data_IF_310158558221
#
_entry.id   IF_310158558221
#
_cell.length_a   1.000
_cell.length_b   1.000
_cell.length_c   1.000
_cell.angle_alpha   90.00
_cell.angle_beta   90.00
_cell.angle_gamma   90.00
#
_symmetry.space_group_name_H-M   'P 1'
#
loop_
_entity.id
_entity.type
_entity.pdbx_description
1 polymer ?
#
# COMPACT_ATOMS: atom_id res chain seq x y z
N UNK A 1 -4.19 -25.85 9.50
CA UNK A 1 -4.41 -24.88 9.77
C UNK A 1 -4.34 -23.75 9.99
N UNK A 2 -3.98 -22.89 9.05
CA UNK A 2 -3.39 -21.56 9.46
C UNK A 2 -3.86 -20.49 10.06
N UNK A 3 -3.42 -20.40 11.60
CA UNK A 3 -3.39 -19.24 12.40
C UNK A 3 -3.52 -17.79 11.76
N UNK A 4 -4.44 -17.14 12.08
CA UNK A 4 -4.42 -15.91 12.12
C UNK A 4 -3.19 -14.93 12.49
N UNK A 5 -2.73 -13.91 11.77
CA UNK A 5 -1.72 -13.34 11.91
C UNK A 5 -1.58 -12.06 13.00
N UNK A 6 -0.52 -12.51 14.19
CA UNK A 6 -0.59 -11.05 15.01
C UNK A 6 0.98 -10.66 15.44
N UNK A 7 0.66 -9.18 15.03
CA UNK A 7 1.73 -8.97 15.20
C UNK A 7 2.71 -8.67 16.10
N UNK A 8 4.12 -9.06 16.41
CA UNK A 8 4.81 -9.15 17.34
C UNK A 8 6.17 -8.40 17.44
N UNK A 9 5.77 -7.22 18.85
CA UNK A 9 7.05 -6.02 19.44
C UNK A 9 6.38 -5.08 19.55
N UNK A 10 7.29 -4.34 20.00
CA UNK A 10 6.62 -2.64 20.55
C UNK A 10 6.83 -1.69 19.73
N UNK A 11 6.09 -1.20 19.39
CA UNK A 11 6.36 -0.02 18.63
C UNK A 11 6.53 1.35 18.89
N UNK A 12 7.44 1.82 18.62
CA UNK A 12 8.00 3.06 19.85
C UNK A 12 7.31 4.13 20.01
N UNK A 13 7.33 4.67 20.98
CA UNK A 13 6.70 5.42 21.50
C UNK A 13 6.59 6.35 20.74
N UNK A 14 5.29 7.20 20.35
CA UNK A 14 4.99 8.58 19.40
C UNK A 14 5.60 9.77 20.56
N UNK A 15 5.22 9.54 21.48
CA UNK A 15 5.74 10.53 22.75
C UNK A 15 7.41 10.31 22.80
N UNK A 16 8.17 9.78 22.39
CA UNK A 16 9.64 9.89 21.88
C UNK A 16 10.49 10.91 21.00
N UNK A 17 9.99 11.50 19.52
CA UNK A 17 9.75 12.03 19.05
C UNK A 17 9.28 13.42 19.43
N UNK A 18 9.62 14.81 18.92
CA UNK A 18 9.58 15.72 18.99
C UNK A 18 8.26 16.38 18.62
N UNK A 19 7.45 17.63 19.19
CA UNK A 19 6.39 17.69 19.19
C UNK A 19 5.61 17.95 17.84
N UNK A 20 6.41 18.62 16.89
CA UNK A 20 6.01 19.10 15.87
C UNK A 20 6.19 17.56 14.72
N UNK A 21 6.74 16.48 15.13
CA UNK A 21 6.78 15.28 14.20
C UNK A 21 5.66 14.44 14.74
N UNK A 22 4.98 14.71 16.08
CA UNK A 22 3.70 13.99 17.10
C UNK A 22 2.70 14.55 16.01
N UNK A 23 2.72 15.80 16.07
CA UNK A 23 1.30 16.55 15.65
C UNK A 23 0.99 16.10 14.25
N UNK A 24 1.92 15.85 13.06
CA UNK A 24 2.31 15.63 12.00
C UNK A 24 1.99 14.26 11.75
N UNK A 25 2.07 13.44 12.55
CA UNK A 25 1.45 11.92 12.92
C UNK A 25 -0.02 11.70 13.44
N UNK A 26 -0.06 12.58 14.32
CA UNK A 26 -1.38 12.78 14.51
C UNK A 26 -2.78 13.25 13.64
N UNK A 27 -2.44 14.23 12.86
CA UNK A 27 -3.09 15.11 11.63
C UNK A 27 -3.25 13.94 10.96
N UNK A 28 -2.19 12.83 10.43
CA UNK A 28 -2.19 12.20 9.11
C UNK A 28 -2.72 11.00 9.13
N UNK A 29 -3.07 10.42 10.93
CA UNK A 29 -3.26 8.92 11.01
C UNK A 29 -4.89 8.94 10.96
N UNK A 30 -6.00 9.65 10.98
CA UNK A 30 -6.60 9.39 10.74
C UNK A 30 -7.33 8.81 8.99
N UNK A 31 -6.69 9.45 7.71
CA UNK A 31 -6.55 9.23 6.76
C UNK A 31 -6.14 7.82 6.76
N UNK A 32 -4.79 7.39 7.40
CA UNK A 32 -4.18 6.04 7.92
C UNK A 32 -5.13 5.24 7.55
N UNK A 33 -5.34 5.61 8.99
CA UNK A 33 -6.64 4.45 9.72
C UNK A 33 -7.72 4.24 8.69
N UNK A 34 -8.61 5.30 8.22
CA UNK A 34 -9.36 5.17 7.28
C UNK A 34 -9.31 4.31 6.48
N UNK A 35 -8.13 4.29 5.19
CA UNK A 35 -7.76 3.95 3.98
C UNK A 35 -7.44 2.61 4.85
N UNK A 36 -6.47 2.22 5.25
CA UNK A 36 -6.02 0.50 6.11
C UNK A 36 -7.71 0.00 6.82
N UNK A 37 -8.59 0.81 6.39
CA UNK A 37 -10.08 0.35 7.26
C UNK A 37 -10.98 0.09 6.08
N UNK A 38 -10.39 0.36 5.06
CA UNK A 38 -11.78 0.52 4.07
C UNK A 38 -12.11 -0.91 3.88
N UNK A 39 -13.29 -0.39 2.86
CA UNK A 39 -14.24 -1.43 2.56
C UNK A 39 -13.79 -3.02 1.58
N UNK A 40 -13.00 -1.98 0.87
CA UNK A 40 -11.97 -2.69 0.28
C UNK A 40 -10.97 -3.80 0.75
N UNK A 41 -10.43 -3.82 2.05
CA UNK A 41 -9.58 -4.32 2.61
C UNK A 41 -9.92 -5.67 3.88
N UNK A 42 -11.46 -4.59 4.28
CA UNK A 42 -12.22 -5.16 4.49
C UNK A 42 -12.46 -6.54 4.24
N UNK A 43 -13.23 -6.26 3.08
CA UNK A 43 -13.91 -7.75 2.26
C UNK A 43 -12.95 -8.71 1.35
N UNK A 44 -11.39 -7.92 1.59
CA UNK A 44 -10.43 -9.15 1.12
C UNK A 44 -10.62 -9.69 2.39
N UNK A 45 -10.00 -9.03 3.61
CA UNK A 45 -9.63 -10.10 4.86
C UNK A 45 -11.05 -11.03 5.14
N UNK A 46 -12.30 -10.80 4.70
CA UNK A 46 -13.50 -11.39 5.22
C UNK A 46 -14.00 -12.54 3.90
N UNK A 47 -12.84 -12.68 2.55
CA UNK A 47 -12.62 -13.56 1.25
C UNK A 47 -14.46 -13.11 0.41
N UNK A 48 -14.90 -12.18 0.72
CA UNK A 48 -16.14 -11.35 0.51
C UNK A 48 -15.55 -10.35 -1.02
N UNK A 49 -14.66 -10.17 -1.61
CA UNK A 49 -13.88 -9.67 -2.49
C UNK A 49 -13.85 -10.43 -3.38
N UNK A 50 -14.64 -10.15 -4.92
CA UNK A 50 -14.67 -10.98 -6.28
C UNK A 50 -13.45 -10.50 -6.49
N UNK A 51 -12.93 -12.06 -7.45
CA UNK A 51 -11.36 -12.51 -8.13
C UNK A 51 -10.83 -10.61 -8.92
N UNK A 52 -12.18 -11.00 -9.92
CA UNK A 52 -11.98 -9.66 -10.65
C UNK A 52 -11.70 -7.98 -10.34
N UNK A 53 -11.85 -7.75 -8.72
CA UNK A 53 -11.28 -6.60 -8.17
C UNK A 53 -10.30 -6.90 -7.71
N UNK A 54 -9.74 -8.24 -6.90
CA UNK A 54 -8.50 -8.55 -6.60
C UNK A 54 -7.33 -8.46 -7.85
N UNK A 55 -7.86 -8.77 -8.66
CA UNK A 55 -6.81 -8.92 -10.22
C UNK A 55 -6.71 -7.36 -10.42
N UNK A 56 -7.70 -6.65 -10.87
CA UNK A 56 -7.27 -5.63 -10.78
C UNK A 56 -6.61 -4.59 -9.48
N UNK A 57 -7.24 -4.39 -8.31
CA UNK A 57 -6.13 -4.21 -7.24
C UNK A 57 -4.32 -4.43 -7.66
N UNK A 58 -4.01 -5.52 -8.24
CA UNK A 58 -2.66 -6.12 -7.88
C UNK A 58 -2.09 -6.02 -9.09
N UNK A 59 -3.06 -5.74 -10.38
CA UNK A 59 -2.37 -4.85 -11.79
C UNK A 59 -2.24 -3.28 -11.30
N UNK A 60 -3.26 -2.48 -10.68
CA UNK A 60 -3.37 -1.46 -10.45
C UNK A 60 -1.98 -0.97 -9.49
N UNK A 61 -1.54 -1.73 -8.68
CA UNK A 61 -0.73 -1.53 -7.74
C UNK A 61 0.86 -1.53 -8.20
N UNK A 62 0.98 -2.11 -9.26
CA UNK A 62 2.03 -3.27 -9.79
C UNK A 62 2.89 -2.30 -10.29
N UNK A 63 2.41 -1.38 -10.67
CA UNK A 63 3.97 -0.06 -11.06
C UNK A 63 4.27 0.39 -9.82
N UNK A 64 3.69 0.39 -8.97
CA UNK A 64 4.20 1.29 -6.90
C UNK A 64 5.43 -0.09 -6.84
N UNK A 65 5.06 -1.10 -6.60
CA UNK A 65 5.53 -2.22 -6.39
C UNK A 65 6.81 -2.46 -6.93
N UNK A 66 6.88 -2.53 -8.63
CA UNK A 66 7.61 -2.77 -8.84
C UNK A 66 9.02 -1.41 -9.24
N UNK A 67 8.57 -0.14 -8.99
CA UNK A 67 9.65 0.67 -8.94
C UNK A 67 9.72 1.11 -7.53
N UNK A 68 9.31 0.48 -6.43
CA UNK A 68 9.20 1.08 -5.35
C UNK A 68 11.28 1.07 -4.70
N UNK A 69 12.06 0.46 -5.05
CA UNK A 69 13.15 0.06 -4.69
C UNK A 69 13.72 1.43 -5.61
N UNK A 70 13.23 1.81 -7.15
CA UNK A 70 13.82 3.16 -7.89
C UNK A 70 13.44 4.35 -7.01
N UNK A 71 12.25 4.49 -6.45
CA UNK A 71 12.29 5.64 -5.67
C UNK A 71 13.15 5.92 -4.63
N UNK A 72 13.53 4.71 -3.63
CA UNK A 72 14.49 5.04 -2.92
C UNK A 72 15.77 5.31 -3.57
N UNK A 73 16.11 4.41 -4.67
CA UNK A 73 17.32 4.79 -4.92
C UNK A 73 18.02 6.29 -6.12
N UNK A 74 16.56 6.76 -6.60
CA UNK A 74 16.09 8.20 -6.90
C UNK A 74 16.54 9.28 -5.20
N UNK A 75 15.87 8.87 -4.14
CA UNK A 75 16.39 9.59 -3.25
C UNK A 75 17.51 9.53 -2.69
N UNK A 76 18.59 8.06 -2.46
CA UNK A 76 19.63 7.85 -2.34
C UNK A 76 20.51 8.84 -2.82
N UNK A 77 20.16 9.50 -4.59
CA UNK A 77 21.28 9.77 -5.30
C UNK A 77 21.46 11.10 -4.70
N UNK A 78 20.69 11.56 -3.94
CA UNK A 78 20.45 12.91 -3.35
C UNK A 78 21.41 13.15 -2.08
N UNK A 79 21.83 12.19 -1.36
CA UNK A 79 22.26 11.98 0.07
C UNK A 79 23.87 12.38 -0.31
N UNK A 80 24.37 13.37 0.08
CA UNK A 80 26.01 13.28 0.52
C UNK A 80 26.26 12.57 1.06
N UNK A 81 27.50 12.82 1.17
CA UNK A 81 28.52 11.70 2.08
C UNK A 81 29.09 12.47 3.58
N UNK A 82 28.59 11.90 4.60
CA UNK A 82 29.20 12.82 5.99
C UNK A 82 28.90 14.04 6.26
N UNK A 83 27.77 14.22 5.19
CA UNK A 83 27.18 16.07 5.33
C UNK A 83 26.23 16.34 6.81
N UNK A 84 25.48 14.95 7.82
CA UNK A 84 25.11 14.90 8.50
C UNK A 84 24.53 14.03 9.09
N UNK A 85 24.65 13.65 10.44
CA UNK A 85 24.00 12.32 10.82
C UNK A 85 22.42 11.95 10.34
N UNK A 86 21.67 12.70 9.96
CA UNK A 86 20.32 12.30 9.48
C UNK A 86 20.52 11.68 8.17
N UNK A 87 21.81 12.69 7.18
CA UNK A 87 21.63 11.35 6.12
C UNK A 87 22.69 10.68 5.89
N UNK A 88 23.42 10.14 6.91
CA UNK A 88 24.36 8.79 6.86
C UNK A 88 23.10 8.25 7.33
N UNK A 89 22.06 8.02 8.40
CA UNK A 89 21.00 7.24 8.54
C UNK A 89 20.17 7.10 7.40
N UNK A 90 19.79 8.01 6.67
CA UNK A 90 19.28 7.90 5.59
C UNK A 90 19.45 7.09 4.32
N UNK A 91 21.05 7.09 4.45
CA UNK A 91 21.73 6.51 3.30
C UNK A 91 21.77 5.02 3.61
N UNK A 92 22.17 4.73 4.88
CA UNK A 92 22.60 3.54 5.06
C UNK A 92 20.44 2.90 5.37
N UNK A 93 20.01 3.17 5.62
CA UNK A 93 18.35 3.22 5.54
C UNK A 93 17.87 2.64 4.05
N UNK A 94 18.26 3.23 3.16
CA UNK A 94 18.17 3.65 1.81
C UNK A 94 18.43 2.21 1.43
N UNK A 95 20.03 1.90 1.40
CA UNK A 95 20.45 0.87 0.67
C UNK A 95 19.71 -0.57 1.42
N UNK A 96 19.76 -0.12 2.40
CA UNK A 96 18.97 -1.69 3.21
C UNK A 96 17.83 -2.19 2.47
N UNK A 97 16.81 -1.04 2.52
CA UNK A 97 15.50 -1.27 1.95
C UNK A 97 15.50 -1.18 0.38
N UNK A 98 16.40 -0.87 0.01
CA UNK A 98 16.57 -1.14 -1.66
C UNK A 98 17.05 -2.24 -2.03
N UNK A 99 17.50 -3.42 -1.47
CA UNK A 99 17.72 -4.84 -1.55
C UNK A 99 16.82 -5.65 -1.06
N UNK A 100 15.55 -5.19 0.16
CA UNK A 100 14.89 -5.85 0.62
C UNK A 100 13.93 -5.83 -0.44
N UNK A 101 13.15 -4.50 -0.76
CA UNK A 101 12.02 -4.29 -1.68
C UNK A 101 11.98 -5.10 -2.91
N UNK A 102 13.77 -5.26 -4.21
CA UNK A 102 14.12 -5.53 -4.85
C UNK A 102 13.08 -7.13 -4.74
N UNK A 103 12.86 -8.33 -3.95
CA UNK A 103 12.22 -9.53 -3.44
C UNK A 103 10.92 -9.43 -3.60
N UNK A 104 10.47 -7.87 -3.07
CA UNK A 104 8.67 -8.11 -2.64
C UNK A 104 7.97 -7.91 -4.26
N UNK A 105 8.74 -7.38 -5.75
CA UNK A 105 7.89 -7.98 -6.71
C UNK A 105 7.98 -9.47 -7.08
N UNK A 106 8.91 -10.25 -7.04
CA UNK A 106 8.70 -11.45 -6.71
C UNK A 106 7.37 -12.05 -5.93
N UNK A 107 7.67 -11.44 -4.72
CA UNK A 107 5.79 -12.17 -4.47
C UNK A 107 5.04 -11.52 -4.79
N UNK A 108 4.49 -10.60 -5.18
CA UNK A 108 3.83 -9.45 -6.17
C UNK A 108 3.22 -10.46 -7.24
N UNK A 109 4.23 -11.26 -7.99
CA UNK A 109 4.15 -11.98 -8.99
C UNK A 109 3.08 -13.36 -8.23
N UNK A 110 3.70 -13.52 -7.12
CA UNK A 110 3.00 -15.16 -6.89
C UNK A 110 2.26 -14.64 -6.36
N UNK A 111 1.63 -13.61 -5.73
CA UNK A 111 0.34 -13.53 -5.43
C UNK A 111 -0.87 -13.52 -6.49
N UNK A 112 -0.33 -12.67 -7.59
CA UNK A 112 -1.10 -12.56 -8.74
C UNK A 112 -1.45 -13.99 -9.43
N UNK A 113 -0.03 -14.68 -9.35
CA UNK A 113 -0.20 -15.88 -10.46
C UNK A 113 -1.26 -16.77 -9.68
N UNK A 114 -1.41 -16.82 -8.46
CA UNK A 114 -3.00 -17.67 -7.62
C UNK A 114 -3.87 -17.28 -7.96
N UNK A 115 -4.43 -15.48 -8.09
CA UNK A 115 -5.39 -15.18 -8.89
C UNK A 115 -5.65 -15.36 -9.87
N UNK A 116 -4.74 -15.82 -10.94
CA UNK A 116 -4.87 -16.14 -12.66
C UNK A 116 -4.23 -14.84 -13.11
N UNK A 117 -3.48 -13.97 -12.70
CA UNK A 117 -2.75 -13.19 -13.23
C UNK A 117 -1.40 -13.96 -13.51
N UNK A 118 -0.49 -13.14 -15.16
CA UNK A 118 0.98 -13.42 -15.64
C UNK A 118 1.54 -11.93 -14.74
N UNK A 119 2.52 -12.27 -15.17
CA UNK A 119 3.44 -10.97 -15.30
C UNK A 119 3.52 -10.10 -16.87
N UNK A 120 2.87 -10.71 -17.56
CA UNK A 120 2.53 -9.95 -18.80
C UNK A 120 1.12 -8.97 -18.57
N UNK A 121 0.61 -9.68 -17.88
CA UNK A 121 -0.95 -8.90 -17.35
C UNK A 121 -0.98 -7.82 -16.77
N UNK A 122 0.07 -8.25 -15.56
CA UNK A 122 0.82 -6.85 -14.67
C UNK A 122 1.36 -5.64 -15.63
N UNK A 123 2.17 -5.96 -16.82
CA UNK A 123 2.64 -4.93 -17.43
C UNK A 123 2.18 -4.34 -18.68
N UNK A 124 0.51 -5.51 -19.12
CA UNK A 124 0.54 -5.02 -20.02
C UNK A 124 -0.84 -3.87 -19.47
N UNK A 125 -1.62 -4.01 -18.95
CA UNK A 125 -2.52 -3.10 -18.03
C UNK A 125 -1.96 -1.53 -17.60
N UNK A 126 -0.69 -1.67 -17.01
CA UNK A 126 0.26 -0.77 -16.85
C UNK A 126 -0.05 0.80 -17.65
N UNK A 127 0.00 -0.22 -19.15
CA UNK A 127 0.14 0.92 -20.25
C UNK A 127 -1.37 1.67 -20.55
N UNK A 128 -2.68 1.02 -20.25
CA UNK A 128 -4.19 1.15 -20.44
C UNK A 128 -4.63 1.97 -19.49
N UNK A 129 -5.51 1.62 -18.91
CA UNK A 129 -6.72 2.43 -18.18
C UNK A 129 -6.48 2.50 -16.82
N UNK A 130 -5.39 2.33 -16.34
CA UNK A 130 -4.56 2.46 -14.75
C UNK A 130 -4.46 3.80 -14.60
N UNK A 131 -4.69 5.59 -15.09
CA UNK A 131 -3.98 6.61 -15.39
C UNK A 131 -4.34 6.58 -13.50
N UNK A 132 -5.41 6.04 -12.89
CA UNK A 132 -5.80 6.91 -11.72
C UNK A 132 -5.19 6.49 -10.63
N UNK A 133 -4.75 4.78 -10.78
CA UNK A 133 -3.59 4.17 -9.80
C UNK A 133 -2.33 4.30 -10.37
N UNK A 134 -1.46 4.73 -11.23
CA UNK A 134 -0.74 5.59 -11.53
C UNK A 134 -0.60 6.68 -10.68
N UNK A 135 -1.37 7.98 -10.33
CA UNK A 135 -1.10 8.77 -9.63
C UNK A 135 -0.28 8.67 -8.34
N UNK A 136 -0.22 7.71 -7.26
CA UNK A 136 0.78 7.19 -6.65
C UNK A 136 2.17 7.02 -7.05
N UNK A 137 2.27 6.05 -8.03
CA UNK A 137 3.82 5.84 -8.89
C UNK A 137 4.42 7.31 -8.78
N UNK A 138 3.38 8.02 -9.94
CA UNK A 138 4.28 9.69 -10.51
C UNK A 138 4.32 10.18 -9.37
N UNK A 139 3.93 10.22 -8.21
CA UNK A 139 3.74 11.25 -6.97
C UNK A 139 5.11 10.47 -6.47
N UNK A 140 5.59 9.48 -6.21
CA UNK A 140 7.13 8.72 -5.57
C UNK A 140 8.10 9.07 -6.34
N UNK A 141 7.69 9.03 -7.55
CA UNK A 141 8.72 9.63 -8.38
C UNK A 141 8.91 11.33 -8.12
N UNK A 142 8.33 11.79 -8.78
CA UNK A 142 8.59 13.12 -8.57
C UNK A 142 8.80 13.78 -6.93
N UNK A 143 8.21 13.25 -5.42
CA UNK A 143 8.76 13.65 -4.62
C UNK A 143 10.24 12.98 -4.11
N UNK A 144 10.25 11.91 -4.74
CA UNK A 144 12.02 11.26 -4.73
C UNK A 144 13.09 12.05 -5.92
N UNK A 145 12.69 12.90 -6.63
CA UNK A 145 13.66 13.09 -7.47
C UNK A 145 13.50 15.11 -7.29
N UNK A 146 12.77 15.52 -6.53
CA UNK A 146 12.79 16.88 -6.57
C UNK A 146 12.22 17.46 -5.05
N UNK A 147 11.95 16.82 -3.98
CA UNK A 147 11.67 17.09 -2.80
C UNK A 147 12.96 16.87 -1.67
N UNK A 148 12.85 17.13 -0.53
CA UNK A 148 13.83 17.00 0.67
C UNK A 148 14.17 15.28 0.49
N UNK A 149 15.40 15.05 1.17
CA UNK A 149 15.79 13.92 1.64
C UNK A 149 14.25 13.46 2.43
N UNK A 150 13.77 14.06 3.36
CA UNK A 150 12.84 14.26 4.50
C UNK A 150 11.70 13.88 3.79
N UNK A 151 11.17 14.66 2.94
CA UNK A 151 10.18 14.78 2.42
C UNK A 151 9.99 13.48 1.68
N UNK A 152 10.89 12.73 0.67
CA UNK A 152 10.87 12.01 -0.05
C UNK A 152 10.49 10.64 0.98
N UNK A 153 11.10 10.09 2.12
CA UNK A 153 11.40 9.33 3.28
C UNK A 153 9.72 9.62 3.52
N UNK A 154 9.38 10.51 4.13
CA UNK A 154 8.00 10.58 4.83
C UNK A 154 6.97 10.25 3.53
N UNK A 155 7.20 10.62 2.61
CA UNK A 155 6.01 9.90 1.52
C UNK A 155 6.39 8.82 1.35
N UNK A 156 7.23 7.82 1.01
CA UNK A 156 7.57 6.47 0.47
C UNK A 156 7.65 5.72 1.71
N UNK A 157 8.88 5.66 2.39
CA UNK A 157 9.04 4.62 3.36
C UNK A 157 8.13 4.62 4.89
N UNK A 158 7.67 5.91 5.24
CA UNK A 158 6.68 6.28 6.25
C UNK A 158 5.64 6.21 5.77
N UNK A 159 5.37 6.81 5.24
CA UNK A 159 3.78 7.13 4.04
C UNK A 159 2.89 5.35 3.65
N UNK A 160 3.52 4.85 2.99
CA UNK A 160 3.25 4.01 1.97
C UNK A 160 3.55 2.65 2.48
N UNK A 161 4.57 2.35 2.73
CA UNK A 161 4.82 1.19 3.61
C UNK A 161 3.99 1.22 4.78
N UNK A 162 4.00 2.08 5.62
CA UNK A 162 3.25 2.43 6.66
C UNK A 162 1.82 1.68 6.60
N UNK A 163 1.09 2.46 5.58
CA UNK A 163 -0.56 1.89 5.31
C UNK A 163 -0.52 0.49 4.75
N UNK A 164 0.53 0.42 3.76
CA UNK A 164 0.53 -1.11 3.51
C UNK A 164 0.69 -1.88 4.80
N UNK A 165 1.82 -1.73 5.45
CA UNK A 165 1.97 -2.67 6.82
C UNK A 165 0.59 -2.61 7.69
N UNK A 166 -0.36 -1.58 7.86
CA UNK A 166 -1.59 -1.78 8.47
C UNK A 166 -2.65 -2.69 7.75
N UNK A 167 -3.00 -2.00 6.29
CA UNK A 167 -4.12 -2.86 5.32
C UNK A 167 -3.36 -4.34 5.65
N UNK A 168 -2.37 -4.55 5.53
CA UNK A 168 -1.83 -6.04 5.32
C UNK A 168 -2.04 -7.08 6.72
N UNK A 169 -1.66 -6.12 7.67
CA UNK A 169 -2.11 -6.87 9.01
C UNK A 169 -3.81 -6.92 9.24
N UNK A 170 -4.33 -6.22 8.66
CA UNK A 170 -5.95 -5.99 8.26
C UNK A 170 -6.35 -7.45 7.80
N UNK A 171 -5.70 -7.75 6.47
CA UNK A 171 -6.44 -8.69 5.67
C UNK A 171 -5.56 -9.94 6.74
N UNK A 172 -4.19 -9.76 6.85
CA UNK A 172 -4.30 -11.45 7.53
C UNK A 172 -4.53 -11.74 8.73
N UNK A 173 -5.68 -10.56 9.99
CA UNK A 173 -5.80 -10.97 10.84
C UNK A 173 -7.07 -11.75 10.96
N UNK A 174 -7.42 -12.57 10.24
CA UNK A 174 -8.67 -13.25 9.86
C UNK A 174 -7.95 -14.70 8.74
N UNK A 175 -7.89 -15.69 8.72
CA UNK A 175 -7.40 -16.80 7.98
C UNK A 175 -8.43 -17.12 6.68
N UNK A 176 -9.74 -16.32 6.58
CA UNK A 176 -10.45 -16.23 5.67
C UNK A 176 -10.03 -16.01 4.03
N UNK A 177 -9.38 -14.88 4.13
CA UNK A 177 -8.55 -14.89 2.89
C UNK A 177 -7.55 -15.84 2.31
N UNK A 178 -6.79 -16.06 3.44
CA UNK A 178 -5.81 -17.05 3.02
C UNK A 178 -6.50 -18.35 2.63
N UNK A 179 -7.77 -18.55 3.10
CA UNK A 179 -8.43 -20.36 3.17
C UNK A 179 -9.11 -20.59 1.51
N UNK A 180 -9.82 -18.93 1.06
CA UNK A 180 -9.63 -18.68 0.01
C UNK A 180 -9.13 -19.02 -1.17
N UNK A 181 -7.97 -19.01 -1.05
CA UNK A 181 -6.53 -19.13 -2.06
C UNK A 181 -6.60 -20.92 -1.53
N UNK A 182 -6.54 -21.72 -3.40
CA UNK A 182 -6.16 -23.02 -3.05
C UNK A 182 -5.27 -23.30 -2.42
N UNK A 183 -5.10 -25.05 -1.67
CA UNK A 183 -4.41 -24.78 -0.97
C UNK A 183 -2.57 -24.91 -1.29
N UNK A 184 -2.39 -25.70 -2.39
CA UNK A 184 -1.38 -25.54 -3.42
C UNK A 184 -0.81 -24.12 -3.48
N UNK A 185 -1.37 -23.70 -3.44
CA UNK A 185 -0.77 -21.86 -3.99
C UNK A 185 -0.74 -20.93 -2.74
N UNK A 186 -1.58 -21.69 -1.41
CA UNK A 186 -1.63 -20.63 -0.31
C UNK A 186 -0.44 -19.50 0.27
N UNK A 187 0.25 -20.57 0.27
CA UNK A 187 1.16 -20.06 1.15
C UNK A 187 2.37 -19.33 0.67
N UNK A 188 2.49 -19.45 -0.72
CA UNK A 188 2.82 -18.60 -1.60
C UNK A 188 2.36 -17.30 -2.13
N UNK A 189 0.94 -17.47 -2.33
CA UNK A 189 0.25 -16.27 -2.49
C UNK A 189 -0.04 -15.07 -1.15
N UNK A 190 0.10 -16.10 -0.47
CA UNK A 190 -0.15 -14.95 1.03
C UNK A 190 1.52 -14.38 1.76
N UNK A 191 2.46 -15.00 0.92
CA UNK A 191 3.75 -14.52 1.36
C UNK A 191 3.96 -13.14 1.39
N UNK A 192 3.61 -12.28 0.39
CA UNK A 192 3.81 -10.81 0.07
C UNK A 192 2.88 -10.05 1.68
N UNK A 193 2.06 -10.55 1.69
CA UNK A 193 0.99 -9.65 3.08
C UNK A 193 1.35 -9.85 4.11
N UNK A 194 2.27 -11.58 4.38
CA UNK A 194 2.62 -11.80 5.45
C UNK A 194 4.14 -11.37 6.22
N UNK A 195 4.78 -10.41 5.38
CA UNK A 195 5.87 -9.81 5.43
C UNK A 195 5.67 -8.78 5.40
N UNK A 196 4.54 -7.85 4.64
CA UNK A 196 4.47 -6.63 4.89
C UNK A 196 3.46 -5.91 6.87
N UNK A 197 2.96 -6.84 6.98
CA UNK A 197 1.73 -7.21 8.13
C UNK A 197 3.11 -7.59 9.22
N UNK A 198 4.46 -7.78 8.88
CA UNK A 198 5.45 -8.20 10.25
C UNK A 198 6.48 -6.99 10.13
N UNK A 199 7.39 -6.77 8.85
CA UNK A 199 8.41 -5.59 8.76
C UNK A 199 7.64 -4.45 8.81
N UNK A 200 6.81 -3.60 7.94
CA UNK A 200 6.81 -2.40 7.94
C UNK A 200 6.04 -1.65 9.05
N UNK A 201 6.28 -2.10 9.79
CA UNK A 201 6.12 -1.22 11.50
C UNK A 201 7.84 -0.58 11.57
N UNK A 202 8.73 -1.86 11.49
CA UNK A 202 9.74 -1.36 11.65
C UNK A 202 10.21 -0.05 11.03
N UNK A 203 10.11 -0.42 10.05
CA UNK A 203 10.63 0.56 8.79
C UNK A 203 10.06 1.98 8.71
N UNK A 204 8.35 2.35 9.18
CA UNK A 204 7.97 3.39 9.00
C UNK A 204 8.52 4.22 10.38
N UNK A 205 9.01 3.28 11.80
CA UNK A 205 9.55 3.97 12.66
C UNK A 205 10.91 4.48 12.67
N UNK A 206 11.49 3.99 11.74
CA UNK A 206 13.08 4.23 11.35
C UNK A 206 12.72 5.42 10.18
N UNK A 207 11.96 5.19 9.68
CA UNK A 207 11.43 6.28 8.73
C UNK A 207 11.32 7.71 9.26
N UNK A 208 10.51 7.52 10.59
CA UNK A 208 10.20 8.61 11.73
C UNK A 208 11.95 9.30 12.23
N UNK A 209 12.39 8.48 12.68
CA UNK A 209 14.34 8.33 13.26
C UNK A 209 14.44 9.60 12.30
N UNK A 210 14.58 8.75 11.33
CA UNK A 210 15.53 9.76 9.98
C UNK A 210 15.00 11.12 9.82
N UNK A 211 13.50 11.33 9.83
CA UNK A 211 12.80 12.40 9.44
C UNK A 211 13.14 13.49 10.96
N UNK A 212 12.46 13.11 11.87
CA UNK A 212 13.39 13.90 12.81
C UNK A 212 14.67 14.17 13.41
N UNK A 213 15.78 13.39 13.08
CA UNK A 213 17.08 13.53 12.53
C UNK A 213 17.21 14.68 11.69
N UNK A 214 16.82 14.77 10.52
CA UNK A 214 17.23 15.55 9.47
C UNK A 214 16.94 16.96 9.85
N UNK A 215 15.27 16.76 10.62
CA UNK A 215 14.75 17.98 10.57
C UNK A 215 15.29 18.73 11.90
N UNK A 216 15.82 17.90 13.58
CA UNK A 216 15.94 18.02 14.38
C UNK A 216 14.31 18.56 15.13
N UNK A 217 14.95 19.39 16.17
CA UNK A 217 13.70 19.63 17.30
C UNK A 217 12.99 20.67 17.08
N UNK A 218 13.37 21.81 16.29
CA UNK A 218 12.77 22.83 16.01
C UNK A 218 12.79 23.61 14.82
N UNK A 219 11.80 22.54 13.40
CA UNK A 219 12.19 22.87 12.08
C UNK A 219 11.12 24.28 11.84
N UNK A 220 11.50 24.84 11.39
CA UNK A 220 10.31 25.91 10.85
C UNK A 220 9.27 25.36 9.80
N UNK A 221 8.04 26.44 10.14
CA UNK A 221 6.81 25.94 9.78
C UNK A 221 6.54 25.36 8.40
N UNK A 222 7.45 25.88 7.44
CA UNK A 222 7.53 25.35 6.05
C UNK A 222 8.03 24.13 5.67
N UNK A 223 8.92 23.67 6.38
CA UNK A 223 9.31 22.61 6.35
C UNK A 223 8.43 21.22 7.20
N UNK A 224 7.78 21.95 8.25
CA UNK A 224 7.14 21.02 8.75
C UNK A 224 5.67 20.41 7.59
N UNK A 225 5.21 22.03 7.30
CA UNK A 225 4.45 22.20 6.03
C UNK A 225 4.34 20.88 4.97
N UNK A 226 5.75 20.62 4.72
CA UNK A 226 6.39 19.80 3.41
C UNK A 226 5.72 18.62 3.91
N UNK A 227 6.59 17.96 5.45
CA UNK A 227 6.65 16.76 5.41
C UNK A 227 5.01 16.16 5.84
N UNK A 228 4.05 16.94 6.31
CA UNK A 228 2.41 17.06 6.33
C UNK A 228 1.89 16.78 5.20
N UNK A 229 2.42 17.19 3.71
CA UNK A 229 1.64 17.42 2.51
C UNK A 229 2.43 16.17 2.03
N UNK A 230 3.64 15.66 2.00
CA UNK A 230 4.52 14.47 1.78
C UNK A 230 3.31 13.40 2.10
N UNK A 231 3.24 13.15 3.03
CA UNK A 231 2.51 12.13 3.90
C UNK A 231 1.12 12.14 3.26
N UNK A 232 0.05 13.16 3.75
CA UNK A 232 -1.04 13.21 2.91
C UNK A 232 -1.23 13.27 2.12
N UNK A 233 -0.23 14.04 1.24
CA UNK A 233 -0.56 13.22 -0.59
C UNK A 233 -0.38 11.90 -0.82
N UNK A 234 1.00 11.05 -0.59
CA UNK A 234 0.43 9.72 -0.50
C UNK A 234 -0.15 8.99 -0.61
N UNK A 235 -1.30 9.47 1.50
CA UNK A 235 -2.62 8.68 1.54
C UNK A 235 -3.39 8.54 0.53
N UNK A 236 -3.61 10.46 0.21
CA UNK A 236 -4.59 10.30 -0.82
C UNK A 236 -4.39 9.97 -2.16
N UNK A 237 -3.31 9.70 -2.93
CA UNK A 237 -3.37 8.99 -4.29
C UNK A 237 -3.31 7.53 -4.09
N UNK A 238 -3.22 7.32 -3.04
CA UNK A 238 -3.35 5.60 -2.40
C UNK A 238 -4.94 5.18 -2.18
N UNK A 239 -5.21 6.03 -1.97
CA UNK A 239 -7.32 6.06 -2.05
C UNK A 239 -7.70 6.19 -3.22
N UNK A 240 -7.11 6.87 -3.84
CA UNK A 240 -7.88 7.47 -5.30
C UNK A 240 -7.38 6.07 -6.07
N UNK A 241 -6.05 5.65 -5.66
CA UNK A 241 -5.79 4.01 -6.70
C UNK A 241 -6.61 2.96 -5.98
N UNK A 242 -7.71 2.78 -4.95
CA UNK A 242 -8.61 2.36 -4.67
C UNK A 242 -9.96 1.92 -5.50
N UNK A 243 -10.18 3.10 -5.75
CA UNK A 243 -11.27 3.38 -6.90
C UNK A 243 -11.43 2.33 -7.98
N UNK A 244 -9.91 2.28 -8.86
CA UNK A 244 -10.04 1.11 -9.91
C UNK A 244 -10.56 0.49 -9.15
N UNK A 245 -10.28 -0.93 -8.45
CA UNK A 245 -10.38 -2.17 -8.27
C UNK A 245 -12.05 -2.20 -7.31
N UNK A 246 -12.10 -1.13 -6.87
CA UNK A 246 -13.70 -0.77 -6.13
C UNK A 246 -14.85 -0.96 -7.18
N UNK A 247 -14.44 -0.42 -8.48
CA UNK A 247 -15.33 0.26 -9.70
C UNK A 247 -15.95 -1.81 -9.99
N UNK A 248 -15.33 -2.78 -10.31
CA UNK A 248 -15.60 -3.89 -10.37
C UNK A 248 -16.80 -4.64 -9.18
N UNK A 249 -16.95 -4.07 -7.92
CA UNK A 249 -17.84 -4.44 -6.88
C UNK A 249 -19.27 -3.87 -7.60
N UNK A 250 -19.32 -2.28 -8.58
CA UNK A 250 -20.34 -1.98 -8.74
C UNK A 250 -20.65 -2.55 -9.66
N UNK A 251 -19.65 -3.08 -10.74
CA UNK A 251 -20.26 -3.89 -11.99
C UNK A 251 -21.14 -4.94 -11.56
N UNK A 252 -20.32 -5.62 -10.79
CA UNK A 252 -21.00 -7.41 -10.23
C UNK A 252 -22.61 -6.75 -9.61
N UNK A 253 -22.41 -5.81 -8.81
CA UNK A 253 -24.10 -5.68 -8.53
C UNK A 253 -25.11 -5.23 -9.16
N UNK A 254 -25.27 -5.08 -10.56
CA UNK A 254 -25.85 -4.36 -11.61
C UNK A 254 -25.93 -5.66 -12.37
N UNK A 255 -25.20 -6.48 -12.61
CA UNK A 255 -25.16 -7.43 -13.48
C UNK A 255 -26.30 -8.90 -12.91
N UNK A 256 -25.94 -8.76 -11.77
CA UNK A 256 -26.69 -9.50 -10.74
C UNK A 256 -28.39 -8.94 -10.26
N UNK A 257 -29.10 -8.03 -10.87
CA UNK A 257 -29.90 -7.35 -10.62
C UNK A 257 -30.48 -7.24 -11.58
N UNK A 258 -29.69 -7.30 -12.68
CA UNK A 258 -30.24 -7.76 -14.52
C UNK A 258 -30.36 -8.96 -14.65
N UNK A 259 -29.70 -9.47 -14.26
CA UNK A 259 -30.06 -11.22 -14.45
C UNK A 259 -31.31 -11.58 -13.54
N UNK A 260 -31.33 -11.33 -12.45
CA UNK A 260 -32.62 -11.59 -11.41
C UNK A 260 -33.87 -10.92 -12.13
N UNK A 261 -33.81 -9.99 -12.90
CA UNK A 261 -34.96 -9.01 -13.13
C UNK A 261 -35.43 -9.78 -15.07
N UNK A 262 -34.87 -10.34 -15.26
CA UNK A 262 -34.49 -10.71 -16.88
C UNK A 262 -35.44 -12.59 -16.69
N UNK A 263 -35.19 -13.29 -15.30
CA UNK A 263 -35.10 -14.51 -14.78
C UNK A 263 -36.90 -14.72 -14.60
N UNK A 264 -37.30 -13.75 -13.95
CA UNK A 264 -38.21 -13.47 -13.34
C UNK A 264 -39.42 -12.92 -14.36
N UNK A 265 -39.46 -11.75 -15.14
CA UNK A 265 -40.05 -12.24 -16.51
C UNK A 265 -40.60 -13.13 -17.52
N UNK A 266 -39.42 -14.28 -17.15
CA UNK A 266 -39.55 -15.57 -18.10
C UNK A 266 -40.27 -16.22 -17.23
N UNK A 267 -40.76 -16.37 -16.20
CA UNK A 267 -41.70 -17.22 -15.28
C UNK A 267 -43.20 -16.79 -15.10
N UNK A 268 -42.99 -15.46 -15.62
CA UNK A 268 -44.80 -14.52 -15.51
C UNK A 268 -44.95 -15.13 -17.43
N UNK A 269 -44.28 -14.98 -17.87
CA UNK A 269 -44.72 -15.29 -19.30
C UNK A 269 -45.19 -16.88 -19.58
N UNK A 270 -44.75 -17.71 -18.80
CA UNK A 270 -44.62 -18.99 -18.95
C UNK A 270 -45.63 -19.57 -17.98
N UNK A 271 -46.31 -18.73 -16.83
CA UNK A 271 -47.86 -19.03 -16.25
C UNK A 271 -48.58 -18.38 -17.21
N UNK A 272 -48.85 -17.28 -18.38
CA UNK A 272 -50.20 -17.07 -18.73
C UNK A 272 -50.35 -17.73 -20.10
N UNK A 273 -49.22 -18.83 -20.99
CA UNK A 273 -49.64 -19.39 -21.53
C UNK A 273 -50.54 -21.10 -21.29
#
# INVERSE_FOLDING_TARGET
MTQPFRRTGELMSLSSYPSWLQDVVLDTNQDKTRIANSEFFRLMRDAGLPVAATQKFLVGAWPTIEQFPRFMANNLKRIGVGDSRGEDMARQFLIHNIRVEQKHADLWIDWASAVGLTLHDLKAEAMGDIAVPMTLTHYCHVICDTGSVAEAIAATNYAVEGLTGDWSCLVCSKTRYAESIPEALRVKATRWLRVHAHYDDAHSWEALDIIATLLGSNPNQNDVNKIYRAISRSYKYFEMGLAYPMAELLHGTFDETASNASTLGAFDALAAA
#
